data_IF_771535771982
#
_entry.id   IF_771535771982
#
_cell.length_a   1.000
_cell.length_b   1.000
_cell.length_c   1.000
_cell.angle_alpha   90.00
_cell.angle_beta   90.00
_cell.angle_gamma   90.00
#
_symmetry.space_group_name_H-M   'P 1'
#
loop_
_entity.id
_entity.type
_entity.pdbx_description
1 polymer ?
#
# COMPACT_ATOMS: atom_id res chain seq x y z
N UNK A 1 -31.30 -6.73 -4.36
CA UNK A 1 -32.53 -8.22 -4.66
C UNK A 1 -31.69 -8.49 -3.27
N UNK A 2 -32.62 -8.55 -1.84
CA UNK A 2 -31.97 -9.21 -0.62
C UNK A 2 -32.17 -11.12 -0.83
N UNK A 3 -32.96 -11.41 -2.30
CA UNK A 3 -33.38 -12.89 -1.98
C UNK A 3 -32.51 -13.60 -3.46
N UNK A 4 -31.34 -12.70 -3.67
CA UNK A 4 -30.45 -13.30 -4.61
C UNK A 4 -28.71 -13.94 -3.70
N UNK A 5 -28.74 -14.91 -3.96
CA UNK A 5 -27.54 -15.61 -3.75
C UNK A 5 -26.25 -14.86 -4.66
N UNK A 6 -25.28 -14.18 -3.78
CA UNK A 6 -23.87 -14.04 -4.78
C UNK A 6 -23.51 -15.21 -5.64
N UNK A 7 -23.48 -14.60 -6.74
CA UNK A 7 -22.89 -15.56 -8.02
C UNK A 7 -21.53 -15.84 -8.04
N UNK A 8 -21.45 -16.85 -7.37
CA UNK A 8 -20.03 -17.69 -6.89
C UNK A 8 -19.35 -18.05 -8.53
N UNK A 9 -20.46 -18.30 -9.10
CA UNK A 9 -19.83 -18.61 -10.70
C UNK A 9 -18.42 -17.63 -11.26
N UNK A 10 -18.53 -16.43 -10.90
CA UNK A 10 -18.02 -15.33 -11.33
C UNK A 10 -16.32 -15.53 -10.89
N UNK A 11 -16.14 -16.34 -9.92
CA UNK A 11 -14.70 -17.09 -9.71
C UNK A 11 -14.50 -17.83 -10.64
N UNK A 12 -14.99 -18.34 -11.53
CA UNK A 12 -14.45 -19.02 -12.79
C UNK A 12 -13.63 -18.32 -14.02
N UNK A 13 -14.08 -16.76 -13.56
CA UNK A 13 -13.23 -15.64 -14.32
C UNK A 13 -12.19 -15.29 -14.05
N UNK A 14 -11.08 -15.56 -14.67
CA UNK A 14 -9.57 -14.87 -13.81
C UNK A 14 -9.54 -13.78 -13.46
N UNK A 15 -10.11 -12.75 -13.96
CA UNK A 15 -10.64 -11.08 -13.38
C UNK A 15 -10.96 -10.86 -11.94
N UNK A 16 -12.22 -11.81 -11.81
CA UNK A 16 -13.13 -11.85 -10.55
C UNK A 16 -12.10 -12.10 -9.60
N UNK A 17 -11.81 -13.82 -10.18
CA UNK A 17 -10.56 -14.56 -9.15
C UNK A 17 -9.44 -14.08 -8.13
N UNK A 18 -8.70 -13.06 -9.54
CA UNK A 18 -7.96 -12.35 -8.70
C UNK A 18 -8.17 -11.25 -7.97
N UNK A 19 -9.41 -10.65 -8.48
CA UNK A 19 -10.08 -9.49 -7.68
C UNK A 19 -10.38 -10.10 -6.36
N UNK A 20 -10.86 -11.37 -5.96
CA UNK A 20 -11.11 -12.05 -4.92
C UNK A 20 -10.15 -12.21 -3.99
N UNK A 21 -8.94 -12.73 -4.74
CA UNK A 21 -8.19 -13.24 -3.79
C UNK A 21 -7.12 -11.46 -3.39
N UNK A 22 -6.83 -10.73 -4.07
CA UNK A 22 -6.61 -9.59 -3.70
C UNK A 22 -7.56 -8.82 -2.16
N UNK A 23 -8.72 -8.83 -2.44
CA UNK A 23 -9.88 -8.73 -1.38
C UNK A 23 -9.34 -9.42 -0.01
N UNK A 24 -9.33 -10.79 -0.24
CA UNK A 24 -8.78 -11.97 0.69
C UNK A 24 -7.64 -11.42 1.23
N UNK A 25 -6.79 -11.72 0.76
CA UNK A 25 -5.44 -10.66 1.73
C UNK A 25 -5.24 -9.82 2.07
N UNK A 26 -6.46 -8.56 1.43
CA UNK A 26 -6.40 -7.38 2.40
C UNK A 26 -7.43 -7.34 3.02
N UNK A 27 -8.22 -7.99 3.48
CA UNK A 27 -8.50 -8.36 4.92
C UNK A 27 -7.66 -9.22 5.51
N UNK A 28 -7.36 -10.23 5.44
CA UNK A 28 -6.18 -10.74 6.00
C UNK A 28 -5.05 -9.89 6.67
N UNK A 29 -4.83 -9.41 6.11
CA UNK A 29 -3.79 -7.96 6.90
C UNK A 29 -4.57 -7.16 7.39
N UNK A 30 -5.37 -7.10 7.43
CA UNK A 30 -6.56 -5.84 8.30
C UNK A 30 -6.84 -6.49 9.71
N UNK A 31 -7.05 -7.68 9.54
CA UNK A 31 -7.37 -8.47 10.88
C UNK A 31 -6.22 -8.92 11.88
N UNK A 32 -4.84 -9.08 11.12
CA UNK A 32 -3.85 -9.24 11.61
C UNK A 32 -2.76 -8.37 11.97
N UNK A 33 -2.85 -7.05 11.54
CA UNK A 33 -1.79 -5.83 11.54
C UNK A 33 -2.79 -4.92 12.12
N UNK A 34 -2.45 -4.77 13.85
CA UNK A 34 -2.88 -3.78 14.83
C UNK A 34 -2.89 -2.15 14.05
N UNK A 35 -2.29 -1.69 13.24
CA UNK A 35 -1.82 -0.55 13.15
C UNK A 35 -3.07 -0.10 12.08
N UNK A 36 -3.91 -0.99 11.27
CA UNK A 36 -5.30 -1.33 10.19
C UNK A 36 -6.33 -0.78 11.28
N UNK A 37 -6.62 -0.99 12.04
CA UNK A 37 -7.58 -1.35 12.85
C UNK A 37 -7.91 -0.53 14.25
N UNK A 38 -6.49 -0.74 15.06
CA UNK A 38 -6.39 0.10 16.64
C UNK A 38 -6.18 1.29 16.15
N UNK A 39 -6.33 2.37 17.45
CA UNK A 39 -6.54 3.77 17.15
C UNK A 39 -7.05 4.65 16.02
N UNK A 40 -7.95 4.16 15.08
CA UNK A 40 -8.38 4.40 13.98
C UNK A 40 -9.33 6.12 14.38
N UNK A 41 -10.02 6.11 15.14
CA UNK A 41 -9.89 7.58 15.67
C UNK A 41 -9.03 8.23 16.31
N UNK A 42 -7.60 8.14 16.15
CA UNK A 42 -6.97 8.77 17.04
C UNK A 42 -6.04 9.53 16.18
N UNK A 43 -5.89 10.66 16.03
CA UNK A 43 -5.08 11.49 15.65
C UNK A 43 -3.94 11.66 15.38
N UNK A 44 -3.21 10.84 16.12
CA UNK A 44 -1.73 10.75 16.08
C UNK A 44 -1.38 9.14 15.28
N UNK A 45 -2.36 8.59 15.46
CA UNK A 45 -2.22 7.31 14.36
C UNK A 45 -1.95 7.53 13.14
N UNK A 46 -1.78 9.10 12.69
CA UNK A 46 -2.02 9.18 10.74
C UNK A 46 -1.64 10.17 10.67
N UNK A 47 -0.37 10.13 9.65
CA UNK A 47 0.50 11.41 8.77
C UNK A 47 0.04 10.87 7.44
N UNK A 48 0.21 11.93 6.52
CA UNK A 48 0.46 12.35 5.72
C UNK A 48 2.18 12.65 5.57
N UNK A 49 2.20 11.70 4.52
CA UNK A 49 4.31 11.13 4.40
C UNK A 49 3.90 12.15 2.67
N UNK A 50 2.97 12.65 2.24
CA UNK A 50 3.70 13.38 0.65
C UNK A 50 1.84 13.60 0.66
N UNK A 51 1.76 15.34 0.50
CA UNK A 51 0.84 16.15 -0.17
C UNK A 51 1.14 16.42 -1.38
N UNK A 52 2.00 17.05 -1.83
CA UNK A 52 2.61 18.08 -2.80
C UNK A 52 2.54 17.64 -4.33
N UNK A 53 1.89 16.00 -4.29
CA UNK A 53 2.11 15.21 -5.22
C UNK A 53 0.35 15.02 -5.70
N UNK A 54 -0.26 16.12 -5.52
CA UNK A 54 -2.08 16.15 -5.80
C UNK A 54 -2.35 16.52 -7.34
N UNK A 55 -1.43 17.14 -7.84
CA UNK A 55 -1.32 17.12 -9.84
C UNK A 55 -0.96 15.85 -9.91
N UNK A 56 -0.87 15.02 -9.16
CA UNK A 56 0.19 13.30 -9.63
C UNK A 56 -1.32 12.49 -9.83
N UNK A 57 -2.14 12.68 -8.32
CA UNK A 57 -3.19 11.69 -8.01
C UNK A 57 -2.49 11.17 -7.11
N UNK A 58 -1.08 11.32 -6.76
CA UNK A 58 -0.39 10.38 -5.91
C UNK A 58 -0.60 10.80 -4.41
N UNK A 59 -0.68 9.64 -3.61
CA UNK A 59 -0.96 9.92 -2.14
C UNK A 59 -0.13 9.00 -1.42
N UNK A 60 0.55 9.41 -0.49
CA UNK A 60 1.31 7.90 0.62
C UNK A 60 0.95 8.59 2.39
N UNK A 61 0.65 8.10 2.88
CA UNK A 61 0.42 8.11 4.22
C UNK A 61 0.75 6.84 5.20
N UNK A 62 1.33 7.25 6.42
CA UNK A 62 1.38 6.23 7.44
C UNK A 62 0.38 6.36 8.47
N UNK A 63 0.15 5.01 8.89
CA UNK A 63 -0.95 4.46 9.86
C UNK A 63 0.26 3.94 11.17
N UNK A 64 0.16 4.23 12.37
CA UNK A 64 0.83 3.86 13.56
C UNK A 64 0.38 3.65 14.64
N UNK A 65 0.36 2.24 15.52
CA UNK A 65 0.18 2.04 16.68
C UNK A 65 1.18 1.41 17.36
N UNK A 66 1.64 2.13 18.62
CA UNK A 66 2.80 1.82 19.33
C UNK A 66 3.70 1.88 18.33
N UNK A 67 4.29 0.94 18.17
CA UNK A 67 5.88 0.53 17.45
C UNK A 67 5.71 -0.31 15.99
N UNK A 68 4.54 -0.65 15.77
CA UNK A 68 4.05 -1.11 14.37
C UNK A 68 3.39 0.43 13.78
N UNK A 69 4.49 0.23 12.34
CA UNK A 69 4.01 1.58 11.36
C UNK A 69 3.23 0.87 9.89
N UNK A 70 2.74 1.37 9.22
CA UNK A 70 2.33 0.84 7.85
C UNK A 70 2.41 1.94 6.81
N UNK A 71 2.76 1.92 6.10
CA UNK A 71 3.05 2.76 4.48
C UNK A 71 1.79 2.43 3.96
N UNK A 72 1.16 2.80 3.36
CA UNK A 72 0.52 3.21 2.45
C UNK A 72 1.10 4.04 0.86
N UNK A 73 0.57 4.01 0.10
CA UNK A 73 0.57 4.59 -1.05
C UNK A 73 0.17 4.06 -2.29
N UNK A 74 -0.46 5.13 -2.69
CA UNK A 74 -1.71 5.01 -4.06
C UNK A 74 -1.40 6.04 -5.22
N UNK A 75 -1.39 5.31 -6.08
CA UNK A 75 -1.36 6.41 -7.69
C UNK A 75 -2.81 5.92 -8.19
N UNK A 76 -3.71 6.75 -8.22
CA UNK A 76 -4.80 6.93 -8.94
C UNK A 76 -4.95 7.47 -10.36
N UNK A 77 -3.43 7.94 -11.36
CA UNK A 77 -3.66 8.22 -12.58
C UNK A 77 -3.24 7.19 -13.45
N UNK A 78 -3.44 7.54 -14.56
CA UNK A 78 -2.69 6.40 -15.47
C UNK A 78 -1.01 6.67 -16.09
N UNK A 79 -0.32 7.44 -15.69
CA UNK A 79 0.78 7.64 -15.30
C UNK A 79 1.24 6.20 -14.24
N UNK A 80 2.70 6.25 -15.37
CA UNK A 80 3.53 5.55 -14.21
C UNK A 80 4.81 6.38 -13.76
N UNK A 81 4.54 6.38 -12.38
CA UNK A 81 5.89 7.24 -12.02
C UNK A 81 7.17 6.27 -11.39
N UNK A 82 7.96 6.47 -11.92
CA UNK A 82 9.59 6.28 -11.16
C UNK A 82 9.99 7.30 -9.72
N UNK A 83 10.94 7.18 -8.92
CA UNK A 83 11.08 7.52 -8.21
C UNK A 83 9.96 8.35 -6.90
N UNK A 84 9.05 7.61 -6.82
CA UNK A 84 7.65 8.81 -5.86
C UNK A 84 8.60 8.35 -4.65
N UNK A 85 8.52 9.92 -3.62
CA UNK A 85 9.39 9.76 -2.77
C UNK A 85 8.59 10.70 -1.18
N UNK A 86 9.03 10.01 -0.07
CA UNK A 86 8.97 11.01 0.95
C UNK A 86 10.02 10.47 1.90
N UNK A 87 10.29 12.01 2.51
CA UNK A 87 11.23 12.17 3.85
C UNK A 87 10.74 11.53 5.41
N UNK A 88 11.86 10.52 5.38
CA UNK A 88 11.46 10.22 6.90
C UNK A 88 12.57 10.81 7.82
N UNK A 89 12.06 11.03 9.47
CA UNK A 89 13.58 11.91 10.36
C UNK A 89 14.69 11.14 11.06
N UNK A 90 14.26 9.15 10.49
CA UNK A 90 15.46 8.69 11.00
C UNK A 90 15.32 7.46 9.85
N UNK A 91 16.24 6.63 9.69
CA UNK A 91 16.51 5.71 9.19
C UNK A 91 15.36 4.21 9.01
N UNK A 92 15.08 4.07 7.72
CA UNK A 92 13.33 2.74 7.86
C UNK A 92 13.96 2.25 6.88
N UNK A 93 13.36 0.79 6.75
CA UNK A 93 12.85 -0.24 5.80
C UNK A 93 11.46 -0.03 5.79
N UNK A 94 10.69 -0.37 4.47
CA UNK A 94 9.67 -0.58 4.27
C UNK A 94 10.08 -2.30 3.60
N UNK A 95 8.62 -2.84 3.59
CA UNK A 95 8.57 -4.68 3.97
C UNK A 95 7.07 -4.36 3.02
N UNK A 96 7.26 -4.88 1.43
CA UNK A 96 6.29 -4.64 1.13
C UNK A 96 5.20 -5.80 1.46
N UNK A 97 4.04 -5.26 1.74
CA UNK A 97 2.94 -6.61 2.11
C UNK A 97 1.92 -7.14 1.03
N UNK A 98 1.50 -5.87 0.24
CA UNK A 98 0.60 -6.37 -0.96
C UNK A 98 0.83 -4.94 -1.92
N UNK A 99 0.89 -5.45 -3.10
CA UNK A 99 0.95 -4.39 -4.49
C UNK A 99 -0.40 -5.08 -5.24
N UNK A 100 -1.72 -4.26 -5.28
CA UNK A 100 -2.72 -4.16 -6.13
C UNK A 100 -2.39 -4.58 -7.78
N UNK A 101 -1.21 -4.26 -8.11
CA UNK A 101 -0.81 -4.55 -9.79
C UNK A 101 -0.37 -5.97 -9.80
N UNK A 102 -0.20 -6.50 -8.98
CA UNK A 102 0.77 -8.04 -8.67
C UNK A 102 -0.05 -9.12 -10.23
N UNK A 103 0.23 -9.68 -10.56
CA UNK A 103 -0.40 -10.32 -11.76
C UNK A 103 -1.38 -11.22 -11.43
N UNK A 104 -0.84 -12.16 -9.79
CA UNK A 104 -2.05 -13.16 -9.06
C UNK A 104 -3.31 -11.99 -9.05
N UNK A 105 -3.61 -10.90 -8.62
CA UNK A 105 -5.01 -10.03 -8.45
C UNK A 105 -5.10 -9.45 -10.08
N UNK A 106 -4.41 -9.13 -11.32
CA UNK A 106 -4.65 -9.39 -12.45
C UNK A 106 -4.29 -8.12 -13.12
N UNK A 107 -2.99 -7.52 -12.04
CA UNK A 107 -2.16 -6.48 -12.79
C UNK A 107 -1.09 -6.83 -13.81
N UNK A 108 0.01 -5.99 -13.56
CA UNK A 108 0.74 -6.39 -14.36
C UNK A 108 2.52 -6.70 -14.37
N UNK A 109 2.46 -6.91 -12.87
CA UNK A 109 3.87 -6.94 -12.22
C UNK A 109 4.09 -8.01 -11.63
N UNK A 110 5.15 -9.14 -11.98
CA UNK A 110 5.31 -10.34 -11.40
C UNK A 110 5.61 -9.92 -10.19
N UNK A 111 4.88 -10.96 -9.39
CA UNK A 111 5.06 -11.30 -7.71
C UNK A 111 6.40 -11.34 -7.11
N UNK A 112 7.01 -10.57 -7.20
CA UNK A 112 8.27 -10.45 -6.17
C UNK A 112 8.29 -9.24 -4.91
N UNK A 113 7.45 -9.44 -3.55
CA UNK A 113 7.72 -8.40 -2.89
C UNK A 113 9.08 -7.41 -2.76
N UNK A 114 9.01 -6.19 -2.48
CA UNK A 114 10.21 -5.82 -2.27
C UNK A 114 10.42 -4.92 -1.16
N UNK A 115 12.15 -4.75 -0.68
CA UNK A 115 12.45 -4.26 0.40
C UNK A 115 13.10 -2.98 0.26
N UNK A 116 12.45 -1.81 0.68
CA UNK A 116 12.88 -0.16 0.57
C UNK A 116 13.87 0.28 1.28
N UNK A 117 14.90 0.37 1.66
CA UNK A 117 15.44 0.94 2.17
C UNK A 117 15.82 2.60 2.21
N UNK A 118 15.76 3.53 3.17
CA UNK A 118 15.86 4.57 3.42
C UNK A 118 17.24 5.04 2.77
N UNK A 119 17.37 5.85 2.20
CA UNK A 119 19.20 6.75 2.08
C UNK A 119 18.90 8.09 2.60
N UNK A 120 20.25 8.42 3.50
CA UNK A 120 20.39 9.61 3.55
C UNK A 120 20.75 10.55 2.40
N UNK A 121 20.40 12.11 2.27
CA UNK A 121 20.52 13.09 1.07
C UNK A 121 21.19 14.18 2.03
N UNK A 122 21.75 14.04 3.20
CA UNK A 122 22.01 15.04 3.87
C UNK A 122 21.35 15.96 4.65
N UNK A 123 20.31 15.75 4.47
CA UNK A 123 18.70 16.62 5.33
C UNK A 123 17.73 15.96 5.84
N UNK A 124 17.57 14.61 5.26
CA UNK A 124 16.46 13.69 5.51
C UNK A 124 16.62 12.21 5.00
N UNK A 125 16.39 11.10 5.68
CA UNK A 125 16.01 9.87 5.04
C UNK A 125 15.57 9.67 3.64
N UNK A 126 15.43 9.25 2.87
CA UNK A 126 14.30 9.27 1.49
C UNK A 126 14.15 8.11 1.10
N UNK A 127 13.03 7.92 1.48
CA UNK A 127 12.75 7.00 0.68
C UNK A 127 11.59 6.75 -0.68
N UNK A 128 12.36 6.18 -1.48
CA UNK A 128 11.45 5.71 -2.70
C UNK A 128 11.25 4.89 -3.54
N UNK A 129 10.08 4.91 -4.28
CA UNK A 129 9.76 3.90 -4.73
C UNK A 129 8.76 3.93 -6.12
N UNK A 130 8.70 3.07 -6.88
CA UNK A 130 7.04 2.97 -8.12
C UNK A 130 6.27 3.25 -7.95
N UNK A 131 5.20 3.58 -8.44
CA UNK A 131 4.11 3.53 -8.50
C UNK A 131 3.59 3.13 -9.81
N UNK A 132 3.27 2.18 -10.39
CA UNK A 132 2.66 1.98 -11.99
C UNK A 132 1.24 2.60 -11.70
N UNK A 133 0.24 2.82 -13.33
CA UNK A 133 -0.76 3.25 -13.09
C UNK A 133 -1.78 2.68 -12.01
N UNK A 134 -3.19 3.44 -11.25
CA UNK A 134 -3.99 2.73 -10.60
C UNK A 134 -3.57 1.56 -9.52
N UNK A 135 -2.30 2.35 -9.16
CA UNK A 135 -1.69 1.21 -8.23
C UNK A 135 -1.72 1.24 -6.82
N UNK A 136 -1.93 0.30 -5.86
CA UNK A 136 -2.16 0.39 -3.94
C UNK A 136 -1.32 -0.68 -3.94
N UNK A 137 0.24 -0.05 -2.92
CA UNK A 137 0.71 -0.39 -2.09
C UNK A 137 0.98 -0.08 -0.55
N UNK A 138 0.88 -1.56 -0.12
CA UNK A 138 1.18 -1.52 1.35
C UNK A 138 2.09 -1.96 1.73
N UNK A 139 3.21 -1.33 2.61
CA UNK A 139 4.69 -1.65 3.47
C UNK A 139 4.43 -2.02 4.96
N UNK A 140 4.52 -2.60 5.56
CA UNK A 140 5.19 -2.38 7.15
C UNK A 140 6.74 -1.49 7.09
N UNK A 141 6.71 -0.91 8.03
CA UNK A 141 7.67 0.12 7.84
C UNK A 141 8.66 -0.52 9.23
N UNK A 142 9.64 -0.49 8.90
CA UNK A 142 10.45 -1.16 10.21
C UNK A 142 11.54 0.11 10.97
N UNK A 143 11.78 0.37 11.75
CA UNK A 143 13.55 1.88 11.69
C UNK A 143 14.45 0.85 11.70
N UNK A 144 15.92 0.46 11.22
CA UNK A 144 16.85 0.34 11.65
C UNK A 144 17.93 1.04 12.53
#
# INVERSE_FOLDING_TARGET
>A
DQAREQDWELLKFPMHDGFHHYIKKLNKLYCTIPAFYKAELDKDSFKWLEINASEKLVYMFERRVEQESIVAAFNFSDHYYMDVSFAYFEPVKLIELINSDYEIYGGCTAVRPVEIYSEWNQEAHIVKMDLPPFTGRLFKMERV
#
